data_IF_049243322174
#
_entry.id   IF_049243322174
#
_cell.length_a   1.000
_cell.length_b   1.000
_cell.length_c   1.000
_cell.angle_alpha   90.00
_cell.angle_beta   90.00
_cell.angle_gamma   90.00
#
_symmetry.space_group_name_H-M   'P 1'
#
loop_
_entity.id
_entity.type
_entity.pdbx_description
1 polymer ?
#
# COMPACT_ATOMS: atom_id res chain seq x y z
N UNK A 1 -19.71 -16.77 -12.32
CA UNK A 1 -20.81 -15.42 -11.30
C UNK A 1 -19.75 -15.73 -9.92
N UNK A 2 -20.12 -17.16 -9.18
CA UNK A 2 -18.97 -17.71 -8.30
C UNK A 2 -17.72 -16.81 -7.88
N UNK A 3 -16.81 -16.41 -8.68
CA UNK A 3 -16.01 -15.51 -8.74
C UNK A 3 -15.75 -14.47 -8.13
N UNK A 4 -16.97 -13.69 -8.28
CA UNK A 4 -17.57 -12.88 -7.66
C UNK A 4 -17.82 -12.55 -6.03
N UNK A 5 -18.12 -13.61 -5.51
CA UNK A 5 -18.74 -13.82 -4.37
C UNK A 5 -19.61 -13.01 -3.45
N UNK A 6 -19.55 -12.78 -2.41
CA UNK A 6 -20.19 -11.48 -1.28
C UNK A 6 -20.63 -10.09 -2.07
N UNK A 7 -19.78 -9.81 -3.01
CA UNK A 7 -20.14 -8.49 -3.58
C UNK A 7 -20.96 -9.14 -4.87
N UNK A 8 -21.58 -9.78 -5.53
CA UNK A 8 -22.67 -10.40 -6.46
C UNK A 8 -24.11 -10.40 -5.45
N UNK A 9 -23.64 -11.21 -4.13
CA UNK A 9 -24.41 -11.49 -3.29
C UNK A 9 -25.73 -10.06 -2.72
N UNK A 10 -24.72 -9.27 -2.39
CA UNK A 10 -24.92 -8.45 -1.51
C UNK A 10 -25.32 -7.06 -3.17
N UNK A 11 -25.42 -7.01 -4.52
CA UNK A 11 -25.76 -6.07 -5.18
C UNK A 11 -26.19 -7.01 -6.36
N UNK A 12 -27.45 -7.86 -5.88
CA UNK A 12 -27.32 -8.45 -7.80
C UNK A 12 -28.39 -7.68 -8.34
N UNK A 13 -28.96 -7.25 -7.95
CA UNK A 13 -30.22 -5.75 -8.88
C UNK A 13 -28.66 -5.35 -9.84
N UNK A 14 -27.72 -4.79 -8.88
CA UNK A 14 -26.75 -3.70 -9.94
C UNK A 14 -26.50 -4.50 -11.02
N UNK A 15 -25.78 -5.70 -10.83
CA UNK A 15 -24.81 -6.58 -11.76
C UNK A 15 -26.41 -7.14 -12.70
N UNK A 16 -27.32 -7.21 -12.29
CA UNK A 16 -28.52 -7.44 -13.29
C UNK A 16 -28.95 -6.58 -14.00
N UNK A 17 -28.55 -5.37 -13.85
CA UNK A 17 -29.26 -4.15 -14.33
C UNK A 17 -28.56 -3.65 -15.49
N UNK A 18 -27.25 -3.88 -15.66
CA UNK A 18 -25.95 -3.18 -16.15
C UNK A 18 -25.12 -4.11 -16.66
N UNK A 19 -24.52 -3.62 -17.93
CA UNK A 19 -23.58 -4.88 -18.83
C UNK A 19 -22.12 -4.59 -17.60
N UNK A 20 -21.99 -6.23 -17.29
CA UNK A 20 -20.67 -5.96 -16.74
C UNK A 20 -19.34 -6.25 -17.47
N UNK A 21 -18.34 -5.44 -17.53
CA UNK A 21 -17.24 -5.79 -18.21
C UNK A 21 -16.16 -5.90 -17.00
N UNK A 22 -15.14 -7.05 -17.29
CA UNK A 22 -14.41 -7.79 -16.59
C UNK A 22 -12.85 -7.11 -17.14
N UNK A 23 -12.13 -6.99 -16.46
CA UNK A 23 -10.40 -6.76 -16.78
C UNK A 23 -9.86 -7.06 -15.94
N UNK A 24 -9.19 -8.34 -16.13
CA UNK A 24 -8.27 -8.96 -15.36
C UNK A 24 -6.33 -9.74 -16.25
N UNK A 25 -5.91 -10.03 -15.23
CA UNK A 25 -4.46 -10.84 -15.71
C UNK A 25 -4.92 -12.36 -15.24
N UNK A 26 -5.65 -12.83 -14.48
CA UNK A 26 -5.60 -14.69 -13.87
C UNK A 26 -5.90 -14.82 -15.17
N UNK A 27 -5.08 -15.95 -15.34
CA UNK A 27 -5.07 -17.31 -16.09
C UNK A 27 -6.27 -17.92 -15.76
N UNK A 28 -6.56 -17.88 -14.31
CA UNK A 28 -8.04 -18.62 -13.53
C UNK A 28 -8.81 -18.16 -13.45
N UNK A 29 -9.04 -16.38 -14.12
CA UNK A 29 -10.78 -16.03 -14.49
C UNK A 29 -11.47 -16.51 -14.88
N UNK A 30 -12.31 -16.85 -14.49
CA UNK A 30 -14.00 -17.44 -14.97
C UNK A 30 -14.28 -17.04 -15.85
N UNK A 31 -14.36 -15.67 -16.20
CA UNK A 31 -14.58 -15.10 -17.55
C UNK A 31 -16.29 -14.28 -17.39
N UNK A 32 -16.52 -13.87 -16.08
CA UNK A 32 -17.69 -13.53 -15.95
C UNK A 32 -18.11 -12.37 -15.92
N UNK A 33 -17.90 -11.40 -16.83
CA UNK A 33 -18.34 -10.45 -17.75
C UNK A 33 -19.14 -10.50 -18.98
N UNK A 34 -19.80 -9.83 -19.16
CA UNK A 34 -20.81 -9.18 -20.57
C UNK A 34 -19.09 -9.39 -21.65
N UNK A 35 -18.49 -8.48 -21.31
CA UNK A 35 -16.57 -8.40 -22.32
C UNK A 35 -16.11 -8.85 -21.05
N UNK A 36 -14.93 -9.36 -21.94
CA UNK A 36 -13.82 -10.00 -20.76
C UNK A 36 -12.51 -9.66 -21.34
N UNK A 37 -12.17 -8.79 -20.94
CA UNK A 37 -10.62 -8.56 -21.67
C UNK A 37 -9.61 -8.85 -20.25
N UNK A 38 -8.80 -10.18 -20.87
CA UNK A 38 -7.70 -11.04 -19.59
C UNK A 38 -6.72 -11.32 -20.06
N UNK A 39 -5.98 -10.63 -20.14
CA UNK A 39 -4.53 -10.40 -20.27
C UNK A 39 -3.54 -10.83 -19.72
N UNK A 40 -2.22 -11.33 -20.18
CA UNK A 40 -0.76 -11.78 -19.26
C UNK A 40 -0.20 -10.89 -19.01
N UNK A 41 -0.29 -9.23 -18.69
CA UNK A 41 0.14 -8.11 -18.25
C UNK A 41 -0.65 -7.51 -16.96
N UNK A 42 0.08 -6.40 -16.93
CA UNK A 42 -0.22 -5.51 -15.88
C UNK A 42 -1.90 -5.05 -15.94
N UNK A 43 -2.65 -5.15 -15.06
CA UNK A 43 -3.85 -4.32 -14.71
C UNK A 43 -3.89 -2.90 -15.34
N UNK A 44 -3.02 -2.35 -14.96
CA UNK A 44 -2.50 -0.93 -15.12
C UNK A 44 -2.14 -0.92 -16.29
N UNK A 45 -1.54 -1.66 -16.89
CA UNK A 45 -1.23 -1.72 -18.22
C UNK A 45 -2.24 -1.67 -19.27
N UNK A 46 -3.15 -2.84 -18.99
CA UNK A 46 -4.39 -2.96 -19.81
C UNK A 46 -5.40 -1.71 -19.82
N UNK A 47 -5.52 -1.36 -18.63
CA UNK A 47 -6.70 -0.19 -18.44
C UNK A 47 -5.66 0.86 -18.75
N UNK A 48 -4.58 1.79 -18.76
CA UNK A 48 -3.70 2.66 -19.48
C UNK A 48 -4.28 2.72 -21.14
N UNK A 49 -3.57 1.35 -21.81
CA UNK A 49 -3.89 1.16 -23.18
C UNK A 49 -5.35 1.13 -23.33
N UNK A 50 -6.16 0.73 -23.05
CA UNK A 50 -7.68 0.75 -23.14
C UNK A 50 -7.94 2.78 -23.39
N UNK A 51 -7.49 3.17 -22.50
CA UNK A 51 -7.91 5.00 -21.76
C UNK A 51 -6.97 5.35 -23.30
N UNK A 52 -6.20 4.83 -23.85
CA UNK A 52 -5.40 5.47 -24.93
C UNK A 52 -6.23 5.02 -26.01
N UNK A 53 -6.51 3.80 -26.41
CA UNK A 53 -6.96 3.75 -27.58
C UNK A 53 -8.25 4.30 -27.93
N UNK A 54 -9.49 4.01 -26.88
CA UNK A 54 -10.33 4.65 -26.65
C UNK A 54 -10.45 6.24 -26.66
N UNK A 55 -9.59 7.00 -26.55
CA UNK A 55 -8.74 8.16 -26.37
C UNK A 55 -10.16 8.42 -25.39
N UNK A 56 -9.77 8.15 -23.85
CA UNK A 56 -10.64 8.60 -23.03
C UNK A 56 -10.17 9.78 -22.17
N UNK A 57 -10.33 10.49 -21.50
CA UNK A 57 -10.02 12.01 -20.77
C UNK A 57 -9.50 10.48 -19.73
N UNK A 58 -8.43 11.61 -19.57
CA UNK A 58 -7.02 10.64 -18.45
C UNK A 58 -6.67 12.30 -17.49
N UNK A 59 -6.96 12.53 -16.68
CA UNK A 59 -5.88 13.61 -15.33
C UNK A 59 -4.59 13.10 -15.25
N UNK A 60 -4.04 13.84 -14.73
CA UNK A 60 -2.06 13.46 -14.41
C UNK A 60 -2.77 12.48 -12.97
N UNK A 61 -3.68 12.89 -12.22
CA UNK A 61 -3.14 11.58 -11.22
C UNK A 61 -3.55 10.46 -11.12
N UNK A 62 -5.22 10.01 -11.97
CA UNK A 62 -5.20 8.83 -12.59
C UNK A 62 -4.13 8.55 -13.43
N UNK A 63 -3.25 9.00 -14.17
CA UNK A 63 -2.44 8.45 -15.02
C UNK A 63 -0.95 8.34 -13.93
N UNK A 64 -1.10 8.97 -12.96
CA UNK A 64 0.20 8.44 -11.91
C UNK A 64 -0.14 7.39 -11.27
N UNK A 65 -1.40 7.10 -11.16
CA UNK A 65 -1.93 6.03 -10.57
C UNK A 65 -1.61 4.75 -11.39
N UNK A 66 -1.85 4.95 -12.51
CA UNK A 66 -2.08 3.67 -13.73
C UNK A 66 -0.25 3.79 -13.85
N UNK A 67 0.59 4.47 -14.23
CA UNK A 67 2.05 4.40 -14.11
C UNK A 67 2.77 3.90 -13.03
N UNK A 68 2.39 4.17 -11.92
CA UNK A 68 2.69 3.50 -10.56
C UNK A 68 2.39 2.15 -10.83
N UNK A 69 1.33 1.88 -10.89
CA UNK A 69 1.39 0.06 -11.22
C UNK A 69 1.78 -0.57 -12.22
N UNK A 70 1.99 -0.06 -13.45
CA UNK A 70 2.99 -0.72 -14.20
C UNK A 70 4.63 -0.60 -13.89
N UNK A 71 4.82 0.24 -13.23
CA UNK A 71 6.05 0.65 -13.06
C UNK A 71 6.59 -0.70 -11.26
N UNK A 72 5.72 -0.43 -10.98
CA UNK A 72 5.35 -1.82 -9.02
C UNK A 72 5.65 -2.78 -9.90
N UNK A 73 4.84 -3.50 -11.42
CA UNK A 73 5.10 -4.70 -11.86
C UNK A 73 6.90 -5.08 -12.58
N UNK A 74 7.18 -3.75 -13.15
CA UNK A 74 8.81 -4.19 -13.70
C UNK A 74 10.05 -3.43 -13.18
N UNK A 75 10.00 -2.84 -11.96
CA UNK A 75 11.16 -2.28 -11.03
C UNK A 75 11.14 -1.11 -12.31
N UNK A 76 11.96 -1.20 -12.78
CA UNK A 76 12.62 -0.25 -14.35
C UNK A 76 12.06 0.38 -15.04
N UNK A 77 12.47 1.40 -15.85
CA UNK A 77 11.57 1.52 -17.59
C UNK A 77 12.77 1.13 -18.84
N UNK A 78 13.68 0.88 -18.12
CA UNK A 78 14.91 0.15 -18.94
C UNK A 78 14.61 -0.95 -20.10
N UNK A 79 14.86 -0.93 -21.17
CA UNK A 79 14.70 -1.73 -22.51
C UNK A 79 14.57 -3.21 -22.10
N UNK A 80 15.90 -3.49 -21.19
CA UNK A 80 15.75 -4.99 -20.74
C UNK A 80 15.16 -5.29 -19.84
N UNK A 81 14.41 -4.61 -19.30
CA UNK A 81 13.49 -4.54 -18.18
C UNK A 81 11.88 -4.78 -18.48
N UNK A 82 11.70 -3.61 -19.41
CA UNK A 82 10.08 -3.45 -19.87
C UNK A 82 9.90 -4.06 -21.04
N UNK A 83 8.72 -5.00 -21.43
CA UNK A 83 7.97 -4.84 -22.79
C UNK A 83 7.73 -3.36 -23.33
N UNK A 84 8.03 -3.52 -24.68
CA UNK A 84 7.95 -2.37 -25.60
C UNK A 84 6.78 -1.78 -25.57
N UNK A 85 5.89 -2.55 -25.50
CA UNK A 85 4.04 -2.01 -25.90
C UNK A 85 3.95 -1.42 -23.83
N UNK A 86 4.63 -1.53 -22.82
CA UNK A 86 4.92 -1.29 -21.86
C UNK A 86 5.21 -0.16 -21.99
N UNK A 87 6.66 0.27 -22.45
CA UNK A 87 7.11 1.47 -23.09
C UNK A 87 6.62 2.55 -23.45
N UNK A 88 5.69 2.28 -24.84
CA UNK A 88 4.62 2.97 -25.29
C UNK A 88 3.37 3.45 -24.14
N UNK A 89 3.35 2.50 -23.74
CA UNK A 89 2.02 3.20 -22.67
C UNK A 89 2.26 4.43 -21.71
N UNK A 90 3.38 3.67 -20.93
CA UNK A 90 4.23 4.22 -20.11
C UNK A 90 4.84 5.78 -20.64
N UNK A 91 5.12 5.94 -22.26
CA UNK A 91 5.40 6.83 -22.92
C UNK A 91 4.13 8.01 -23.07
N UNK A 92 3.01 7.36 -22.85
CA UNK A 92 1.30 8.22 -23.05
C UNK A 92 1.19 8.70 -21.48
N UNK A 93 1.17 7.72 -21.31
CA UNK A 93 1.14 8.56 -18.97
C UNK A 93 2.29 9.47 -18.99
N UNK A 94 3.84 9.53 -19.31
CA UNK A 94 4.19 10.41 -19.47
C UNK A 94 4.50 11.91 -19.71
N UNK A 95 3.31 11.86 -20.82
CA UNK A 95 3.15 12.75 -21.37
C UNK A 95 2.07 13.55 -20.37
N UNK A 96 1.24 12.86 -20.18
CA UNK A 96 -0.20 13.78 -18.99
C UNK A 96 1.16 13.82 -17.60
N UNK A 97 2.72 14.00 -18.07
CA UNK A 97 2.74 13.96 -16.52
C UNK A 97 2.66 13.32 -15.12
N UNK A 98 2.82 12.26 -15.62
CA UNK A 98 2.46 11.23 -14.99
C UNK A 98 3.36 10.51 -13.54
N UNK A 99 3.28 10.36 -12.35
CA UNK A 99 4.68 10.41 -11.52
C UNK A 99 4.56 8.67 -10.74
N UNK A 100 5.53 8.51 -10.70
CA UNK A 100 5.59 7.44 -9.55
C UNK A 100 5.17 8.11 -8.20
N UNK A 101 4.17 7.34 -7.43
CA UNK A 101 3.66 7.63 -6.17
C UNK A 101 4.30 6.75 -4.89
N UNK A 102 5.63 6.21 -5.22
CA UNK A 102 5.88 5.09 -4.55
C UNK A 102 6.38 5.88 -3.29
N UNK A 103 7.28 6.78 -3.28
CA UNK A 103 8.68 7.67 -3.18
C UNK A 103 7.71 8.82 -2.66
N UNK A 104 6.44 8.95 -2.32
CA UNK A 104 5.86 10.31 -2.20
C UNK A 104 5.50 10.24 -0.57
N UNK A 105 5.28 9.06 -0.06
CA UNK A 105 5.08 8.96 1.51
C UNK A 105 5.64 9.19 2.20
N UNK A 106 6.55 10.32 1.94
CA UNK A 106 7.04 10.90 3.62
C UNK A 106 5.78 11.18 4.60
N UNK A 107 6.58 10.50 5.88
CA UNK A 107 5.47 10.31 7.32
C UNK A 107 6.00 11.51 7.50
N UNK A 108 4.69 12.72 6.98
CA UNK A 108 4.42 13.70 7.96
C UNK A 108 3.99 13.59 9.46
N UNK A 109 4.99 13.55 10.19
CA UNK A 109 4.52 13.31 11.78
C UNK A 109 4.42 14.41 12.17
N UNK A 110 3.11 14.85 12.21
CA UNK A 110 2.34 16.21 12.65
C UNK A 110 2.25 15.50 14.73
N UNK A 111 3.20 16.26 15.43
CA UNK A 111 3.57 16.06 16.79
C UNK A 111 2.26 16.59 16.94
N UNK A 112 1.03 16.13 17.20
CA UNK A 112 -0.52 16.65 18.58
C UNK A 112 0.52 16.97 19.11
N UNK A 113 0.96 18.32 19.91
CA UNK A 113 1.29 18.61 21.51
C UNK A 113 -0.06 18.93 22.20
N UNK A 114 -0.34 17.54 22.55
CA UNK A 114 -1.70 17.47 23.32
C UNK A 114 -1.49 17.97 24.98
N UNK A 115 -1.96 19.43 25.15
CA UNK A 115 -1.91 20.57 26.13
C UNK A 115 -2.90 19.64 27.18
N UNK A 116 -2.86 18.63 27.69
CA UNK A 116 -3.91 18.16 29.28
C UNK A 116 -3.87 19.44 30.00
N UNK A 117 -5.16 20.29 30.03
CA UNK A 117 -5.24 20.87 31.40
C UNK A 117 -5.86 20.18 32.58
N UNK A 118 -4.98 20.36 33.64
CA UNK A 118 -4.65 18.89 34.61
C UNK A 118 -5.89 20.10 35.75
N UNK A 119 -7.13 19.04 35.49
CA UNK A 119 -8.01 19.69 36.81
C UNK A 119 -8.03 18.90 37.93
N UNK A 120 -7.94 19.84 38.94
CA UNK A 120 -8.06 18.95 40.20
C UNK A 120 -9.40 18.48 40.51
N UNK A 121 -9.36 17.27 41.29
CA UNK A 121 -10.81 17.25 41.70
C UNK A 121 -9.93 16.56 43.44
N UNK A 122 -10.68 16.92 44.15
CA UNK A 122 -10.60 16.50 45.68
C UNK A 122 -11.74 15.83 45.87
N UNK A 123 -11.75 15.12 46.73
CA UNK A 123 -12.69 13.94 47.27
C UNK A 123 -12.53 12.59 47.57
N UNK A 124 -12.30 12.39 48.65
CA UNK A 124 -12.04 11.05 49.50
C UNK A 124 -13.53 10.41 49.18
N UNK A 125 -12.90 8.77 49.47
CA UNK A 125 -13.63 7.82 50.61
C UNK A 125 -12.55 6.08 50.84
N UNK A 126 -12.25 6.13 51.88
CA UNK A 126 -11.43 5.19 51.83
C UNK A 126 -12.69 3.81 52.29
N UNK A 127 -12.42 2.24 51.73
CA UNK A 127 -13.01 0.99 52.47
C UNK A 127 -12.00 0.44 52.50
N UNK A 128 -11.69 -0.35 53.81
CA UNK A 128 -10.98 -1.82 53.69
C UNK A 128 -11.91 -3.15 54.05
N UNK A 129 -11.81 -4.23 54.18
CA UNK A 129 -10.69 -5.49 53.61
C UNK A 129 -11.07 -6.32 53.36
N UNK A 130 -10.71 -7.50 53.60
CA UNK A 130 -9.57 -8.44 53.45
C UNK A 130 -9.30 -9.28 52.59
N UNK A 131 -7.76 -9.73 52.48
CA UNK A 131 -7.35 -11.45 52.52
C UNK A 131 -8.27 -12.48 51.65
N UNK A 132 -7.52 -12.96 50.83
CA UNK A 132 -6.13 -14.77 51.21
C UNK A 132 -5.31 -15.04 50.34
N UNK A 133 -4.49 -15.29 50.81
CA UNK A 133 -3.02 -15.57 49.73
C UNK A 133 -2.93 -16.54 48.94
N UNK A 134 -1.90 -17.28 48.05
CA UNK A 134 -0.37 -16.58 48.71
C UNK A 134 0.50 -16.77 47.66
N UNK A 135 2.11 -16.38 47.21
CA UNK A 135 2.55 -16.33 46.64
C UNK A 135 3.88 -15.36 46.40
N UNK A 136 4.32 -14.47 47.07
CA UNK A 136 6.00 -13.91 47.03
C UNK A 136 6.61 -14.48 46.56
N UNK A 137 7.41 -14.18 45.20
CA UNK A 137 8.81 -14.39 44.61
C UNK A 137 9.36 -13.10 44.39
N UNK A 138 10.51 -13.04 45.22
CA UNK A 138 11.07 -11.48 45.28
C UNK A 138 12.11 -11.47 43.79
N UNK A 139 12.30 -10.36 43.18
CA UNK A 139 12.84 -10.07 42.22
C UNK A 139 12.68 -8.75 41.77
N UNK A 140 13.77 -7.48 42.87
CA UNK A 140 14.28 -6.46 42.13
C UNK A 140 14.86 -6.84 40.17
N UNK A 141 14.72 -6.26 39.43
CA UNK A 141 15.47 -5.78 38.59
C UNK A 141 15.09 -4.25 38.11
N UNK A 142 15.83 -3.43 37.72
CA UNK A 142 15.47 -1.91 37.17
C UNK A 142 15.61 -1.86 35.90
N UNK A 143 14.67 -0.80 35.48
CA UNK A 143 14.66 -0.40 34.02
C UNK A 143 15.91 -0.04 33.43
N UNK A 144 16.49 -1.10 32.50
CA UNK A 144 17.84 -0.57 31.93
C UNK A 144 17.84 -1.32 30.56
N UNK A 145 17.12 -0.24 29.38
CA UNK A 145 17.33 -0.48 28.20
C UNK A 145 18.57 -0.02 27.79
N UNK A 146 19.39 -0.48 26.63
CA UNK A 146 21.07 -0.57 26.52
C UNK A 146 21.17 1.25 25.35
N UNK A 147 21.42 2.03 25.94
CA UNK A 147 21.73 2.89 25.70
C UNK A 147 21.86 3.32 23.97
N UNK A 148 22.62 2.36 23.36
CA UNK A 148 23.38 2.30 22.18
C UNK A 148 22.64 2.27 20.54
N UNK A 149 21.23 2.27 21.34
CA UNK A 149 20.19 2.10 19.77
C UNK A 149 20.10 3.02 18.79
N UNK A 150 20.85 4.24 18.96
CA UNK A 150 20.71 5.70 18.06
C UNK A 150 22.10 5.67 16.87
N UNK A 151 22.99 4.66 17.35
CA UNK A 151 24.35 4.92 16.09
C UNK A 151 23.93 4.59 14.97
N UNK A 152 24.85 5.33 13.72
CA UNK A 152 24.10 4.81 12.64
C UNK A 152 25.02 4.02 12.21
N UNK A 153 24.82 2.86 10.96
CA UNK A 153 25.34 1.88 10.61
C UNK A 153 26.67 2.27 9.86
N UNK A 154 27.90 2.73 9.98
CA UNK A 154 28.75 3.10 8.71
C UNK A 154 29.43 1.11 8.36
N UNK A 155 28.88 1.41 7.35
CA UNK A 155 29.65 -0.07 6.41
C UNK A 155 31.34 0.62 5.84
N UNK A 156 32.23 -0.30 6.38
CA UNK A 156 33.54 0.13 5.68
C UNK A 156 33.98 -0.82 4.73
N UNK A 157 34.17 -0.44 3.19
CA UNK A 157 34.64 -0.53 2.37
C UNK A 157 35.99 -1.75 2.45
N UNK A 158 36.73 -2.45 2.77
CA UNK A 158 38.36 -3.09 2.87
C UNK A 158 38.59 -2.84 1.41
N UNK A 159 39.54 -2.15 1.34
CA UNK A 159 40.20 -2.06 -0.41
C UNK A 159 41.35 -2.48 0.37
N UNK A 160 41.26 -4.09 0.01
CA UNK A 160 42.89 -4.57 0.24
C UNK A 160 43.81 -4.21 -1.32
N UNK A 161 44.62 -4.27 -2.01
CA UNK A 161 45.35 -4.62 -2.62
C UNK A 161 46.83 -3.57 -3.03
N UNK A 162 48.33 -3.82 -3.25
CA UNK A 162 49.10 -3.51 -3.60
C UNK A 162 49.79 -1.77 -3.19
N UNK A 163 51.34 -1.68 -3.07
CA UNK A 163 52.14 -2.92 -3.25
C UNK A 163 53.72 -2.86 -2.38
#
# INVERSE_FOLDING_TARGET
MSSLGEIYDRHKNIFSQKPLINIDKSNNNTRFGRINIVENMPVSQLVAQLVKDLRLPLDQDAASNLYTGIISKYGSVTIDAVDPQALDVLSFLGRLKAQNLTNKSTPTNQQVSDQSQQRNQQGDIQVQSSDNQLGNVDHDVEDQTPEDWLKPKIFTTNKQGGN
#
